data_IF_403667764533
#
_entry.id   IF_403667764533
#
_cell.length_a   1.000
_cell.length_b   1.000
_cell.length_c   1.000
_cell.angle_alpha   90.00
_cell.angle_beta   90.00
_cell.angle_gamma   90.00
#
_symmetry.space_group_name_H-M   'P 1'
#
loop_
_entity.id
_entity.type
_entity.pdbx_description
1 polymer ?
#
# COMPACT_ATOMS: atom_id res chain seq x y z
N UNK A 1 12.53 76.17 -16.61
CA UNK A 1 12.07 75.62 -17.95
C UNK A 1 13.23 75.26 -19.08
N UNK A 2 12.89 74.19 -19.81
CA UNK A 2 12.57 72.61 -19.53
C UNK A 2 13.96 71.87 -18.23
N UNK A 3 14.41 70.79 -18.40
CA UNK A 3 13.49 69.39 -18.97
C UNK A 3 14.18 68.64 -17.75
N UNK A 4 13.84 67.78 -17.75
CA UNK A 4 14.20 66.34 -16.95
C UNK A 4 14.52 65.06 -17.90
N UNK A 5 15.87 64.93 -17.92
CA UNK A 5 15.78 63.75 -18.56
C UNK A 5 16.04 62.44 -17.55
N UNK A 6 14.98 61.62 -17.93
CA UNK A 6 14.69 60.46 -16.45
C UNK A 6 16.05 59.05 -17.04
N UNK A 7 16.43 58.99 -16.15
CA UNK A 7 17.23 57.41 -16.07
C UNK A 7 16.66 56.37 -16.47
N UNK A 8 15.70 55.80 -17.48
CA UNK A 8 14.95 54.48 -17.11
C UNK A 8 16.03 53.90 -16.82
N UNK A 9 15.93 52.57 -15.44
CA UNK A 9 16.53 51.89 -15.00
C UNK A 9 16.01 51.01 -15.76
N UNK A 10 16.76 50.20 -16.70
CA UNK A 10 16.88 49.24 -17.89
C UNK A 10 16.42 47.71 -16.79
N UNK A 11 14.85 46.92 -17.29
CA UNK A 11 14.72 45.75 -16.53
C UNK A 11 15.15 44.54 -16.77
N UNK A 12 16.26 44.78 -18.07
CA UNK A 12 17.07 43.95 -18.68
C UNK A 12 18.63 43.94 -17.92
N UNK A 13 18.63 43.03 -16.91
CA UNK A 13 20.31 42.79 -16.30
C UNK A 13 21.51 43.11 -17.40
N UNK A 14 22.39 43.87 -16.76
CA UNK A 14 23.97 44.13 -17.87
C UNK A 14 24.11 43.00 -18.68
N UNK A 15 24.79 43.16 -19.43
CA UNK A 15 24.61 42.28 -20.92
C UNK A 15 26.09 41.38 -20.11
N UNK A 16 26.42 40.39 -20.94
CA UNK A 16 27.29 39.22 -20.44
C UNK A 16 28.58 39.19 -21.10
N UNK A 17 29.99 39.60 -20.54
CA UNK A 17 31.22 39.56 -20.99
C UNK A 17 31.77 38.30 -21.50
N UNK A 18 32.64 38.11 -22.18
CA UNK A 18 33.29 37.25 -22.83
C UNK A 18 33.94 36.58 -21.59
N UNK A 19 34.55 37.69 -20.68
CA UNK A 19 35.73 37.03 -19.84
C UNK A 19 34.95 36.26 -18.33
N UNK A 20 33.55 36.91 -18.68
CA UNK A 20 32.05 36.30 -17.42
C UNK A 20 31.70 35.03 -18.27
N UNK A 21 31.54 34.84 -19.38
CA UNK A 21 31.66 33.55 -20.08
C UNK A 21 32.48 32.62 -19.72
N UNK A 22 33.62 32.92 -20.14
CA UNK A 22 34.63 32.35 -20.04
C UNK A 22 34.92 31.51 -18.73
N UNK A 23 34.60 31.79 -17.97
CA UNK A 23 34.59 31.20 -16.19
C UNK A 23 33.37 30.72 -15.47
N UNK A 24 32.12 30.75 -16.53
CA UNK A 24 31.20 29.37 -16.28
C UNK A 24 31.64 28.02 -16.35
N UNK A 25 30.89 27.17 -15.71
CA UNK A 25 31.41 26.13 -15.26
C UNK A 25 32.81 26.01 -14.63
N UNK A 26 33.68 26.93 -14.70
CA UNK A 26 35.25 26.68 -13.62
C UNK A 26 35.15 26.77 -12.93
N UNK A 27 34.08 27.52 -11.80
CA UNK A 27 34.08 28.11 -11.02
C UNK A 27 32.48 27.48 -10.14
N UNK A 28 32.35 27.57 -8.92
CA UNK A 28 30.83 27.05 -8.29
C UNK A 28 30.10 29.04 -8.35
N UNK A 29 29.07 28.52 -9.01
CA UNK A 29 28.44 29.76 -9.25
C UNK A 29 27.92 30.46 -8.16
N UNK A 30 28.00 30.03 -7.10
CA UNK A 30 27.96 31.14 -5.27
C UNK A 30 29.34 32.02 -5.45
N UNK A 31 30.89 31.63 -6.23
CA UNK A 31 31.66 32.05 -5.97
C UNK A 31 31.78 32.94 -7.30
N UNK A 32 31.14 32.84 -8.53
CA UNK A 32 30.90 33.58 -9.87
C UNK A 32 29.86 34.47 -8.94
N UNK A 33 28.86 34.42 -8.77
CA UNK A 33 27.71 35.64 -8.21
C UNK A 33 27.89 36.36 -7.08
N UNK A 34 29.21 36.22 -6.29
CA UNK A 34 29.94 37.43 -5.72
C UNK A 34 31.06 38.27 -6.16
N UNK A 35 31.53 37.19 -7.56
CA UNK A 35 32.53 37.57 -8.31
C UNK A 35 32.33 38.74 -8.76
N UNK A 36 31.02 38.66 -9.98
CA UNK A 36 30.56 39.49 -10.98
C UNK A 36 29.26 39.81 -10.48
N UNK A 37 29.11 40.40 -9.08
CA UNK A 37 28.26 40.95 -8.58
C UNK A 37 26.26 40.81 -8.97
N UNK A 38 26.47 39.40 -9.65
CA UNK A 38 25.14 39.03 -10.48
C UNK A 38 24.32 37.79 -9.79
N UNK A 39 23.33 37.95 -9.41
CA UNK A 39 22.29 36.70 -8.59
C UNK A 39 22.53 35.68 -8.90
N UNK A 40 22.51 34.35 -8.13
CA UNK A 40 22.88 33.17 -8.34
C UNK A 40 21.65 32.28 -9.44
N UNK A 41 20.65 33.07 -9.58
CA UNK A 41 19.78 32.53 -10.52
C UNK A 41 19.74 33.34 -12.15
N UNK A 42 20.54 34.15 -12.34
CA UNK A 42 21.26 34.50 -13.69
C UNK A 42 22.37 33.49 -13.66
N UNK A 43 23.38 33.22 -12.99
CA UNK A 43 24.31 32.32 -13.17
C UNK A 43 23.98 31.15 -13.89
N UNK A 44 23.21 30.21 -12.75
CA UNK A 44 22.54 29.50 -13.23
C UNK A 44 21.71 29.20 -14.93
N UNK A 45 20.75 30.29 -15.01
CA UNK A 45 20.41 29.87 -16.16
C UNK A 45 20.83 30.55 -17.37
N UNK A 46 21.88 31.14 -17.22
CA UNK A 46 23.08 31.43 -18.46
C UNK A 46 24.29 30.09 -18.41
N UNK A 47 24.38 29.93 -17.67
CA UNK A 47 25.07 28.60 -17.45
C UNK A 47 24.34 27.30 -18.19
N UNK A 48 22.88 27.17 -17.87
CA UNK A 48 21.93 26.24 -18.50
C UNK A 48 21.77 26.07 -19.80
N UNK A 49 21.66 27.91 -20.40
CA UNK A 49 21.41 28.11 -21.76
C UNK A 49 22.79 27.69 -22.59
N UNK A 50 23.61 27.55 -21.88
CA UNK A 50 25.28 27.28 -22.84
C UNK A 50 25.21 25.91 -22.29
N UNK A 51 24.12 25.15 -21.62
CA UNK A 51 24.37 23.56 -21.56
C UNK A 51 25.76 23.59 -21.01
N UNK A 52 26.50 24.56 -20.21
CA UNK A 52 27.59 24.13 -19.32
C UNK A 52 27.35 23.43 -18.27
N UNK A 53 28.13 22.39 -17.79
CA UNK A 53 27.81 21.52 -16.57
C UNK A 53 29.38 21.79 -15.20
N UNK A 54 29.06 22.48 -14.53
CA UNK A 54 29.79 22.65 -13.56
C UNK A 54 29.67 21.15 -12.68
N UNK A 55 30.76 20.24 -12.96
CA UNK A 55 30.75 19.76 -11.98
C UNK A 55 32.22 19.50 -10.93
N UNK A 56 31.46 19.72 -9.94
CA UNK A 56 32.10 20.01 -8.41
C UNK A 56 33.39 19.22 -8.44
N UNK A 57 34.69 19.39 -8.49
CA UNK A 57 35.68 18.51 -7.75
C UNK A 57 35.40 17.93 -6.91
N UNK A 58 35.47 16.33 -6.81
CA UNK A 58 34.90 15.77 -5.19
C UNK A 58 36.05 15.75 -4.32
N UNK A 59 35.10 16.31 -2.90
CA UNK A 59 36.18 16.60 -2.07
C UNK A 59 36.94 15.87 -1.76
N UNK A 60 38.31 16.13 -1.81
CA UNK A 60 39.33 15.05 -1.26
C UNK A 60 39.11 14.74 0.49
N UNK A 61 39.60 14.10 1.18
CA UNK A 61 39.53 13.40 2.37
C UNK A 61 40.66 14.01 2.94
N UNK A 62 41.21 14.66 4.26
CA UNK A 62 41.72 15.20 5.09
C UNK A 62 42.20 13.76 5.95
N UNK A 63 43.60 13.98 6.59
CA UNK A 63 43.87 13.26 7.67
C UNK A 63 42.97 13.04 9.01
N UNK A 64 42.31 14.12 9.24
CA UNK A 64 41.66 14.36 10.61
C UNK A 64 40.15 13.98 10.34
N UNK A 65 39.69 13.82 9.55
CA UNK A 65 38.55 13.49 8.49
C UNK A 65 38.63 11.70 8.45
N UNK A 66 39.41 11.18 8.15
CA UNK A 66 40.24 10.10 7.91
C UNK A 66 40.03 8.91 9.59
N UNK A 67 40.61 10.31 10.68
CA UNK A 67 40.59 9.64 11.77
C UNK A 67 39.31 9.29 12.48
N UNK A 68 38.33 9.87 11.96
CA UNK A 68 37.01 9.42 12.76
C UNK A 68 36.55 8.53 12.17
N UNK A 69 36.81 8.09 10.84
CA UNK A 69 36.17 6.68 10.49
C UNK A 69 36.20 5.40 11.28
N UNK A 70 34.84 4.75 11.60
CA UNK A 70 35.13 3.55 12.45
C UNK A 70 34.73 4.01 14.39
N UNK A 71 34.66 5.23 14.80
CA UNK A 71 34.95 6.18 15.84
C UNK A 71 33.02 6.40 15.79
N UNK A 72 32.93 6.88 14.90
CA UNK A 72 31.24 6.98 14.82
C UNK A 72 30.67 6.36 13.80
N UNK A 73 29.63 6.12 13.76
CA UNK A 73 28.56 5.78 12.97
C UNK A 73 28.29 6.62 11.57
N UNK A 74 28.77 5.63 10.32
CA UNK A 74 28.60 6.46 9.32
C UNK A 74 27.59 7.82 8.97
N UNK A 75 26.49 7.62 9.85
CA UNK A 75 25.20 8.50 9.85
C UNK A 75 25.32 9.44 10.64
N UNK A 76 26.35 9.36 11.41
CA UNK A 76 26.86 10.48 12.33
C UNK A 76 27.65 11.66 12.11
N UNK A 77 28.89 10.50 11.60
CA UNK A 77 30.20 11.60 10.43
C UNK A 77 29.85 11.74 9.67
N UNK A 78 28.59 11.52 8.48
CA UNK A 78 28.31 12.03 7.33
C UNK A 78 27.34 13.23 7.80
N UNK A 79 26.76 13.64 8.92
CA UNK A 79 26.01 14.91 9.54
C UNK A 79 27.33 16.02 10.10
N UNK A 80 28.23 15.85 11.20
CA UNK A 80 29.44 16.34 11.06
C UNK A 80 30.10 16.50 10.44
N UNK A 81 30.76 16.33 9.14
CA UNK A 81 31.68 16.49 8.13
C UNK A 81 30.69 17.39 6.87
N UNK A 82 29.30 17.69 6.80
CA UNK A 82 28.67 17.63 5.79
C UNK A 82 28.70 17.30 4.41
N UNK A 83 29.44 15.86 4.63
CA UNK A 83 29.47 14.47 3.71
C UNK A 83 28.13 13.64 2.90
N UNK A 84 27.81 13.20 2.49
CA UNK A 84 26.87 11.99 1.88
C UNK A 84 26.93 11.11 3.02
N UNK A 85 26.29 10.04 3.04
CA UNK A 85 26.66 8.73 3.98
C UNK A 85 27.27 7.44 2.87
N UNK A 86 26.75 7.62 1.47
CA UNK A 86 27.46 6.93 0.66
C UNK A 86 28.83 7.26 0.58
N UNK A 87 29.75 8.77 0.61
CA UNK A 87 30.66 9.09 0.60
C UNK A 87 32.05 8.54 1.50
N UNK A 88 31.04 8.44 2.96
CA UNK A 88 31.61 8.11 4.23
C UNK A 88 31.95 6.64 4.28
N UNK A 89 30.73 5.86 3.79
CA UNK A 89 30.63 4.31 3.52
C UNK A 89 31.87 3.97 2.62
N UNK A 90 31.49 4.80 1.52
CA UNK A 90 33.03 4.04 0.46
C UNK A 90 34.22 4.41 0.76
N UNK A 91 34.53 5.48 1.75
CA UNK A 91 36.10 5.58 1.90
C UNK A 91 36.44 4.40 3.25
N UNK A 92 35.51 4.53 4.12
CA UNK A 92 35.39 3.69 5.47
C UNK A 92 36.13 2.26 4.54
N UNK A 93 34.97 1.66 3.56
CA UNK A 93 35.41 0.80 2.99
C UNK A 93 36.59 0.52 2.17
N UNK A 94 37.05 1.56 1.36
CA UNK A 94 38.40 1.70 0.82
C UNK A 94 39.28 1.54 1.96
N UNK A 95 39.27 2.16 2.52
CA UNK A 95 40.07 1.89 4.22
C UNK A 95 40.10 0.80 4.67
N UNK A 96 39.28 -0.07 4.16
CA UNK A 96 39.10 -1.54 4.94
C UNK A 96 38.82 -0.99 6.82
N UNK A 97 38.24 0.03 6.53
CA UNK A 97 38.07 0.58 8.38
C UNK A 97 36.42 -0.47 8.66
N UNK A 98 36.53 -1.23 9.91
CA UNK A 98 34.77 -1.60 10.04
C UNK A 98 33.76 -0.54 10.63
N UNK A 99 32.51 -0.84 10.12
CA UNK A 99 31.33 -0.10 10.37
C UNK A 99 31.64 -0.02 12.32
N UNK A 100 30.97 1.07 12.36
CA UNK A 100 30.80 1.36 14.04
C UNK A 100 29.15 0.18 14.36
N UNK A 101 28.97 -1.27 14.08
CA UNK A 101 28.37 -1.95 14.74
C UNK A 101 28.02 -1.80 16.35
N UNK A 102 27.32 -1.02 16.31
CA UNK A 102 25.98 -0.62 17.71
C UNK A 102 25.82 -2.36 16.85
N UNK A 103 26.00 -3.43 18.24
CA UNK A 103 25.21 -4.65 17.28
C UNK A 103 23.78 -4.20 17.66
N UNK A 104 22.67 -4.08 16.56
CA UNK A 104 21.37 -4.43 16.39
C UNK A 104 20.64 -5.23 17.25
N UNK A 105 19.82 -4.94 18.58
CA UNK A 105 19.18 -5.54 19.26
C UNK A 105 17.84 -6.46 18.41
N UNK A 106 18.63 -7.15 17.83
CA UNK A 106 17.82 -8.49 17.32
C UNK A 106 17.63 -9.40 18.42
N UNK A 107 16.15 -9.35 18.75
CA UNK A 107 15.79 -10.29 19.84
C UNK A 107 15.89 -11.75 19.31
N UNK A 108 16.65 -12.24 19.48
CA UNK A 108 16.86 -14.11 19.58
C UNK A 108 15.36 -14.45 19.76
N UNK A 109 14.62 -15.84 18.74
CA UNK A 109 13.79 -15.97 19.15
C UNK A 109 13.88 -16.95 19.74
N UNK A 110 12.98 -17.24 21.01
CA UNK A 110 13.26 -18.37 22.09
C UNK A 110 12.34 -19.67 21.66
N UNK A 111 12.76 -20.43 21.96
CA UNK A 111 11.81 -22.10 21.81
C UNK A 111 10.72 -21.87 21.98
N UNK A 112 10.35 -21.38 23.15
CA UNK A 112 8.96 -21.24 24.10
C UNK A 112 8.38 -19.81 22.83
N UNK A 113 8.57 -18.90 22.09
CA UNK A 113 7.81 -18.03 21.55
C UNK A 113 7.95 -18.84 19.81
N UNK A 114 8.68 -19.94 19.73
CA UNK A 114 8.27 -20.57 18.74
C UNK A 114 7.11 -21.79 18.60
N UNK A 115 7.49 -22.25 19.88
CA UNK A 115 6.17 -22.90 20.18
C UNK A 115 4.96 -22.57 20.26
N UNK A 116 4.97 -21.19 20.11
CA UNK A 116 3.19 -20.80 19.53
C UNK A 116 3.27 -20.48 18.66
N UNK A 117 4.09 -20.17 17.70
CA UNK A 117 3.47 -20.47 16.23
C UNK A 117 3.16 -20.97 15.57
N UNK A 118 1.84 -20.10 14.93
CA UNK A 118 1.02 -22.05 14.24
C UNK A 118 -0.09 -22.18 14.91
N UNK A 119 -0.22 -21.72 16.59
CA UNK A 119 -0.95 -21.55 17.39
C UNK A 119 -2.45 -20.63 17.61
N UNK A 120 -1.10 -19.51 17.60
CA UNK A 120 -2.44 -18.25 17.57
C UNK A 120 -1.88 -17.77 16.21
N UNK A 121 -3.02 -16.07 15.85
CA UNK A 121 -2.63 -15.71 14.80
C UNK A 121 -1.18 -14.28 14.96
N UNK A 122 -0.68 -14.18 14.11
CA UNK A 122 0.82 -13.35 13.87
C UNK A 122 0.42 -12.12 13.92
N UNK A 123 -0.74 -11.57 14.58
CA UNK A 123 -1.12 -10.16 14.89
C UNK A 123 -1.03 -10.35 16.77
N UNK A 124 -1.64 -11.31 17.15
CA UNK A 124 -1.33 -11.68 18.75
C UNK A 124 0.10 -11.67 19.01
N UNK A 125 0.50 -12.79 18.22
CA UNK A 125 1.65 -12.88 18.59
C UNK A 125 3.19 -11.62 18.84
N UNK A 126 2.79 -10.60 17.71
CA UNK A 126 3.25 -9.82 17.34
C UNK A 126 3.45 -9.15 18.61
N UNK A 127 1.86 -8.46 19.44
CA UNK A 127 1.89 -7.65 20.67
C UNK A 127 2.21 -8.44 21.66
N UNK A 128 2.00 -9.92 21.86
CA UNK A 128 2.53 -10.56 22.99
C UNK A 128 4.42 -10.67 23.11
N UNK A 129 5.19 -11.02 21.72
CA UNK A 129 6.37 -11.06 21.87
C UNK A 129 7.16 -9.43 22.09
N UNK A 130 6.44 -8.70 22.22
CA UNK A 130 6.99 -6.60 21.46
C UNK A 130 7.84 -7.07 20.31
N UNK A 131 7.24 -7.90 19.05
CA UNK A 131 8.02 -7.96 17.55
C UNK A 131 7.05 -7.09 16.19
N UNK A 132 8.17 -6.94 15.18
CA UNK A 132 7.07 -6.19 14.41
C UNK A 132 6.39 -6.96 13.93
N UNK A 133 5.03 -7.48 13.43
CA UNK A 133 4.30 -7.91 12.89
C UNK A 133 4.86 -9.03 11.71
N UNK A 134 5.56 -8.32 10.67
CA UNK A 134 6.27 -9.19 10.02
C UNK A 134 7.62 -9.81 10.27
N UNK A 135 8.89 -9.61 11.42
CA UNK A 135 9.21 -10.58 12.33
C UNK A 135 8.61 -11.85 12.50
N UNK A 136 7.22 -12.25 12.88
CA UNK A 136 6.60 -13.12 13.31
C UNK A 136 6.35 -13.59 11.76
N UNK A 137 5.63 -13.17 10.55
CA UNK A 137 5.15 -13.74 9.39
C UNK A 137 6.59 -14.26 8.85
N UNK A 138 7.80 -13.50 8.97
CA UNK A 138 9.16 -14.07 8.51
C UNK A 138 9.93 -15.25 8.79
N UNK A 139 9.67 -14.91 10.47
CA UNK A 139 10.05 -16.77 11.21
C UNK A 139 9.24 -17.81 11.55
N UNK A 140 7.93 -17.43 11.37
CA UNK A 140 6.95 -18.60 10.85
C UNK A 140 6.82 -19.36 9.46
N UNK A 141 7.42 -18.55 8.70
CA UNK A 141 7.33 -18.95 7.45
C UNK A 141 8.63 -19.59 6.71
N UNK A 142 9.60 -19.12 7.32
CA UNK A 142 10.95 -19.91 7.56
C UNK A 142 11.11 -21.75 8.01
N UNK A 143 10.17 -21.54 9.30
CA UNK A 143 10.27 -22.54 10.26
C UNK A 143 8.82 -23.53 9.22
N UNK A 144 8.32 -22.88 7.85
CA UNK A 144 7.50 -23.45 7.21
C UNK A 144 5.79 -23.90 7.80
N UNK A 145 5.85 -23.10 8.79
CA UNK A 145 4.55 -23.01 9.74
C UNK A 145 3.14 -22.43 8.87
N UNK A 146 2.00 -22.95 8.40
CA UNK A 146 1.28 -22.51 8.05
C UNK A 146 0.85 -21.29 8.72
N UNK A 147 -0.14 -20.57 7.74
CA UNK A 147 -0.76 -19.08 8.77
C UNK A 147 -2.11 -19.50 9.17
N UNK A 148 -2.68 -19.47 10.55
CA UNK A 148 -3.54 -19.24 11.41
C UNK A 148 -4.42 -18.28 10.61
N UNK A 149 -4.99 -18.49 9.69
CA UNK A 149 -6.15 -17.89 9.51
C UNK A 149 -7.74 -18.14 9.34
N UNK A 150 -8.12 -17.56 10.88
CA UNK A 150 -9.42 -17.63 10.82
C UNK A 150 -10.80 -17.74 9.77
N UNK A 151 -10.45 -16.53 8.36
CA UNK A 151 -11.33 -16.03 7.37
C UNK A 151 -10.80 -17.16 6.59
N UNK A 152 -9.91 -18.51 6.48
CA UNK A 152 -9.36 -19.45 5.82
C UNK A 152 -9.18 -21.01 6.62
N UNK A 153 -10.08 -20.76 7.56
CA UNK A 153 -10.76 -21.99 8.34
C UNK A 153 -10.89 -23.45 7.51
N UNK A 154 -9.90 -24.33 7.13
CA UNK A 154 -10.23 -25.13 6.71
C UNK A 154 -11.78 -26.12 6.86
N UNK A 155 -12.12 -26.82 6.00
CA UNK A 155 -13.52 -27.22 6.22
C UNK A 155 -12.78 -29.00 6.99
N UNK A 156 -13.55 -29.65 7.87
CA UNK A 156 -13.56 -30.72 8.47
C UNK A 156 -14.34 -31.19 7.94
N UNK A 157 -14.48 -32.67 7.45
CA UNK A 157 -15.37 -34.25 7.20
C UNK A 157 -16.53 -33.89 7.63
N UNK A 158 -16.95 -33.61 9.16
CA UNK A 158 -18.14 -33.45 9.75
C UNK A 158 -18.67 -31.81 9.46
N UNK A 159 -18.20 -31.14 9.11
CA UNK A 159 -18.95 -29.70 8.50
C UNK A 159 -19.38 -30.40 7.12
N UNK A 160 -18.67 -30.94 6.25
CA UNK A 160 -18.71 -31.37 4.94
C UNK A 160 -20.29 -32.24 4.73
N UNK A 161 -20.30 -33.16 5.81
CA UNK A 161 -21.16 -33.42 6.18
C UNK A 161 -22.90 -32.55 6.40
N UNK A 162 -22.36 -32.04 7.20
CA UNK A 162 -23.68 -30.88 7.72
C UNK A 162 -24.29 -30.09 6.42
N UNK A 163 -23.53 -30.01 5.06
CA UNK A 163 -23.62 -29.11 4.32
C UNK A 163 -25.29 -29.98 3.79
N UNK A 164 -26.29 -29.50 4.14
CA UNK A 164 -27.41 -29.95 3.16
C UNK A 164 -28.36 -30.88 3.44
N UNK A 165 -28.26 -31.19 4.79
CA UNK A 165 -28.89 -31.18 6.01
C UNK A 165 -30.38 -30.43 6.32
N UNK A 166 -29.73 -29.53 6.65
CA UNK A 166 -30.51 -28.06 7.05
C UNK A 166 -30.42 -26.92 6.18
N UNK A 167 -31.23 -25.73 6.35
CA UNK A 167 -30.82 -24.56 5.52
C UNK A 167 -29.62 -24.10 5.62
N UNK A 168 -29.09 -23.43 4.55
CA UNK A 168 -27.36 -22.90 4.15
C UNK A 168 -27.42 -22.30 5.64
N UNK A 169 -28.47 -21.72 6.10
CA UNK A 169 -28.28 -20.08 6.98
C UNK A 169 -28.67 -20.81 8.80
N UNK A 170 -28.38 -21.83 8.64
CA UNK A 170 -28.74 -22.59 10.01
C UNK A 170 -27.37 -23.12 10.47
N UNK A 171 -26.88 -23.98 9.70
CA UNK A 171 -25.72 -24.08 9.17
C UNK A 171 -24.66 -22.86 9.28
N UNK A 172 -24.57 -22.09 8.45
CA UNK A 172 -23.72 -20.79 8.95
C UNK A 172 -23.64 -20.29 10.39
N UNK A 173 -24.70 -20.47 10.76
CA UNK A 173 -24.94 -20.01 12.67
C UNK A 173 -24.03 -21.17 13.48
N UNK A 174 -24.26 -21.99 13.25
CA UNK A 174 -23.93 -23.35 13.74
C UNK A 174 -22.05 -23.48 14.13
N UNK A 175 -21.96 -23.40 12.75
CA UNK A 175 -20.43 -23.12 12.21
C UNK A 175 -19.87 -22.13 12.23
N UNK A 176 -20.11 -20.74 12.76
CA UNK A 176 -19.54 -19.83 13.17
C UNK A 176 -19.45 -19.50 11.52
N UNK A 177 -19.73 -19.38 10.06
CA UNK A 177 -19.42 -19.32 9.09
C UNK A 177 -20.08 -18.51 8.06
N UNK A 178 -19.50 -17.66 7.21
CA UNK A 178 -20.25 -16.83 6.17
C UNK A 178 -21.16 -17.67 5.40
N UNK A 179 -22.42 -17.05 5.62
CA UNK A 179 -23.50 -17.61 4.45
C UNK A 179 -22.94 -17.94 3.36
N UNK A 180 -22.13 -17.18 2.50
CA UNK A 180 -21.67 -16.94 1.07
C UNK A 180 -20.69 -18.38 1.44
N UNK A 181 -19.55 -18.81 2.06
CA UNK A 181 -19.22 -19.68 2.38
C UNK A 181 -19.38 -21.52 2.31
N UNK A 182 -20.47 -21.07 3.05
CA UNK A 182 -21.60 -22.10 3.23
C UNK A 182 -21.91 -22.75 1.87
N UNK A 183 -22.69 -21.48 1.29
CA UNK A 183 -23.37 -21.94 0.09
C UNK A 183 -22.43 -22.21 -1.01
N UNK A 184 -21.15 -21.96 -1.01
CA UNK A 184 -20.09 -21.88 -1.95
C UNK A 184 -19.26 -23.59 -1.33
N UNK A 185 -19.19 -23.82 -0.51
CA UNK A 185 -18.30 -25.35 -0.53
C UNK A 185 -19.79 -26.54 -0.54
N UNK A 186 -20.88 -26.03 -0.29
CA UNK A 186 -22.04 -26.86 -0.93
C UNK A 186 -21.87 -27.09 -2.19
N UNK A 187 -21.96 -26.14 -2.82
CA UNK A 187 -22.12 -25.94 -4.34
C UNK A 187 -20.75 -27.04 -4.76
N UNK A 188 -19.59 -26.66 -4.00
CA UNK A 188 -18.35 -27.41 -4.71
C UNK A 188 -18.48 -28.84 -4.34
N UNK A 189 -19.12 -29.24 -3.43
CA UNK A 189 -19.20 -30.55 -2.88
C UNK A 189 -20.34 -31.46 -3.93
N UNK A 190 -21.18 -30.64 -4.77
CA UNK A 190 -22.53 -31.27 -5.38
C UNK A 190 -23.92 -31.09 -5.04
N UNK A 191 -23.76 -31.02 -3.54
CA UNK A 191 -24.78 -31.48 -2.48
C UNK A 191 -25.97 -30.31 -2.91
N UNK A 192 -27.17 -31.15 -3.32
CA UNK A 192 -28.64 -30.32 -3.15
C UNK A 192 -28.78 -29.54 -1.94
N UNK A 193 -29.11 -28.54 -1.85
CA UNK A 193 -29.94 -27.60 -0.54
C UNK A 193 -31.42 -27.78 -1.18
N UNK A 194 -32.62 -28.91 -0.35
CA UNK A 194 -33.85 -28.97 -0.77
C UNK A 194 -34.78 -27.86 -0.04
N UNK A 195 -33.77 -27.06 0.68
CA UNK A 195 -34.41 -25.70 1.63
C UNK A 195 -34.24 -24.58 0.58
N UNK A 196 -33.81 -24.57 -0.84
CA UNK A 196 -33.69 -22.95 -1.53
C UNK A 196 -35.37 -22.88 -2.26
N UNK A 197 -35.39 -22.09 -2.06
CA UNK A 197 -36.40 -21.43 -3.32
C UNK A 197 -36.29 -21.92 -4.52
N UNK A 198 -37.14 -22.81 -5.01
CA UNK A 198 -37.47 -22.94 -6.22
C UNK A 198 -37.12 -22.04 -7.49
N UNK A 199 -36.52 -22.20 -8.10
CA UNK A 199 -36.67 -21.14 -9.51
C UNK A 199 -37.76 -20.77 -9.93
N UNK A 200 -38.16 -19.81 -10.71
CA UNK A 200 -39.36 -19.43 -11.19
C UNK A 200 -39.47 -19.82 -12.52
N UNK A 201 -40.55 -20.15 -13.49
CA UNK A 201 -40.53 -20.42 -14.52
C UNK A 201 -41.32 -20.14 -14.89
N UNK A 202 -41.35 -19.81 -16.41
CA UNK A 202 -42.32 -19.01 -17.26
C UNK A 202 -43.49 -19.02 -17.13
N UNK A 203 -44.27 -20.06 -17.01
CA UNK A 203 -45.24 -20.54 -16.90
C UNK A 203 -46.11 -19.92 -15.44
N UNK A 204 -45.14 -19.69 -14.29
CA UNK A 204 -45.87 -18.80 -13.14
C UNK A 204 -45.43 -17.60 -13.42
N UNK A 205 -44.99 -16.80 -14.02
CA UNK A 205 -44.42 -15.34 -14.71
C UNK A 205 -45.80 -14.90 -15.13
N UNK A 206 -46.13 -15.73 -16.01
CA UNK A 206 -47.37 -15.85 -17.12
C UNK A 206 -48.82 -15.67 -15.92
N UNK A 207 -48.60 -15.96 -14.94
CA UNK A 207 -49.58 -15.82 -13.58
C UNK A 207 -49.88 -14.24 -12.92
N UNK A 208 -48.64 -13.67 -12.89
CA UNK A 208 -48.01 -12.49 -12.12
C UNK A 208 -48.86 -11.63 -12.29
N UNK A 209 -49.98 -10.81 -11.77
CA UNK A 209 -50.59 -9.56 -11.89
C UNK A 209 -52.12 -9.97 -13.04
N UNK A 210 -52.36 -11.26 -13.01
CA UNK A 210 -53.57 -11.58 -13.67
C UNK A 210 -54.74 -11.94 -12.16
N UNK A 211 -54.38 -12.07 -11.52
CA UNK A 211 -55.12 -11.76 -10.31
C UNK A 211 -54.20 -11.25 -8.86
N UNK A 212 -55.49 -11.29 -7.61
CA UNK A 212 -54.31 -10.53 -6.18
C UNK A 212 -52.79 -11.45 -6.33
N UNK A 213 -51.68 -10.76 -5.75
CA UNK A 213 -51.04 -11.64 -5.39
C UNK A 213 -50.62 -12.56 -3.83
N UNK A 214 -51.95 -12.26 -3.42
CA UNK A 214 -52.79 -13.29 -2.43
C UNK A 214 -52.81 -14.65 -2.45
N UNK A 215 -54.02 -14.65 -4.03
CA UNK A 215 -54.19 -15.96 -4.42
C UNK A 215 -53.00 -16.48 -5.44
N UNK A 216 -52.68 -15.58 -6.05
CA UNK A 216 -51.36 -16.24 -6.85
C UNK A 216 -50.14 -16.75 -6.26
N UNK A 217 -49.99 -16.29 -4.80
CA UNK A 217 -49.62 -17.14 -3.30
C UNK A 217 -49.90 -18.68 -3.55
N UNK A 218 -50.90 -18.47 -2.66
CA UNK A 218 -51.86 -19.19 -2.71
C UNK A 218 -52.14 -20.80 -4.05
N UNK A 219 -52.11 -19.89 -5.21
CA UNK A 219 -52.03 -20.90 -6.18
C UNK A 219 -50.89 -21.70 -6.80
N UNK A 220 -49.82 -20.47 -6.21
CA UNK A 220 -48.15 -21.45 -6.65
C UNK A 220 -47.68 -22.18 -5.45
N UNK A 221 -48.22 -22.07 -4.51
CA UNK A 221 -47.33 -22.51 -3.03
C UNK A 221 -46.15 -22.09 -2.93
N UNK A 222 -46.39 -20.52 -2.97
CA UNK A 222 -45.11 -19.94 -2.94
C UNK A 222 -45.19 -18.61 -2.05
N UNK A 223 -44.81 -17.97 -1.38
CA UNK A 223 -44.62 -17.01 -0.53
C UNK A 223 -45.16 -15.72 -0.67
N UNK A 224 -45.92 -15.07 -0.22
CA UNK A 224 -46.79 -13.62 -1.09
C UNK A 224 -45.65 -12.84 -0.84
N UNK A 225 -44.45 -12.84 -0.12
CA UNK A 225 -43.12 -12.04 -0.14
C UNK A 225 -42.52 -11.59 -1.97
N UNK A 226 -42.46 -13.35 -1.69
CA UNK A 226 -42.08 -13.69 -2.91
C UNK A 226 -42.50 -13.78 -4.50
N UNK A 227 -43.98 -13.85 -4.78
CA UNK A 227 -44.92 -13.23 -5.50
C UNK A 227 -44.47 -11.83 -5.93
N UNK A 228 -44.68 -11.44 -4.53
CA UNK A 228 -44.41 -9.51 -4.68
C UNK A 228 -42.91 -9.01 -4.88
N UNK A 229 -42.15 -10.27 -4.76
CA UNK A 229 -40.22 -9.94 -5.41
C UNK A 229 -40.80 -10.13 -6.68
N UNK A 230 -40.93 -10.64 -7.40
CA UNK A 230 -41.10 -11.54 -8.60
C UNK A 230 -41.83 -10.29 -9.43
N UNK A 231 -42.66 -10.06 -8.92
CA UNK A 231 -43.86 -8.92 -9.92
C UNK A 231 -42.78 -7.65 -9.78
N UNK A 232 -42.31 -7.48 -9.03
CA UNK A 232 -42.02 -5.87 -9.09
C UNK A 232 -40.82 -6.33 -9.56
N UNK A 233 -39.99 -7.00 -9.85
CA UNK A 233 -38.50 -7.32 -10.47
C UNK A 233 -38.82 -7.60 -11.91
N UNK A 234 -39.97 -8.24 -12.26
CA UNK A 234 -40.16 -8.08 -13.65
C UNK A 234 -41.40 -6.96 -14.49
N UNK A 235 -41.32 -5.85 -13.38
CA UNK A 235 -41.77 -4.60 -13.47
C UNK A 235 -43.75 -4.61 -14.01
N UNK A 236 -44.10 -5.67 -13.47
CA UNK A 236 -45.63 -5.93 -13.38
C UNK A 236 -46.09 -5.24 -12.80
N UNK A 237 -47.34 -4.57 -12.79
CA UNK A 237 -48.21 -3.82 -12.18
C UNK A 237 -48.95 -4.70 -10.79
N UNK A 238 -49.10 -4.03 -9.95
CA UNK A 238 -50.21 -4.80 -9.08
C UNK A 238 -51.95 -5.12 -9.55
N UNK A 239 -51.80 -6.19 -9.23
CA UNK A 239 -53.95 -6.55 -10.13
C UNK A 239 -54.54 -5.32 -9.72
N UNK A 240 -55.03 -5.16 -10.34
CA UNK A 240 -56.69 -4.08 -10.11
C UNK A 240 -57.46 -4.89 -10.39
N UNK A 241 -58.64 -4.54 -9.79
CA UNK A 241 -60.41 -4.99 -10.19
C UNK A 241 -60.49 -3.58 -11.38
N UNK A 242 -60.97 -3.96 -12.22
CA UNK A 242 -62.48 -2.90 -13.29
C UNK A 242 -63.11 -2.84 -12.15
N UNK A 243 -63.61 -1.29 -11.82
CA UNK A 243 -64.95 -0.93 -11.80
C UNK A 243 -65.93 -0.72 -13.20
#
# INVERSE_FOLDING_TARGET
MPVKIQSIKSRRGAPWTLAELKQLGKKPDSVLARRFRRTLKAIASMREQRRVLFRAPRRRWTAREILQLGRKSDSELARRLARSRADVRQQRIALHVPPLIRRSSFKAWTRAEEKLLGRLSDDILARQFNRTLESVKVHRSKLGIPVVNPRRRNWTPAEDNLLGTAPDHEIARQLGRSLGVVRERRRRLGRRNPFAIPRWTSAEDLKLGKSPDRTTAEQLRRSLSGVKSRRWKLKIPPWRPRL
#
